data_IF_238689249113
#
_entry.id   IF_238689249113
#
_cell.length_a   1.000
_cell.length_b   1.000
_cell.length_c   1.000
_cell.angle_alpha   90.00
_cell.angle_beta   90.00
_cell.angle_gamma   90.00
#
_symmetry.space_group_name_H-M   'P 1'
#
loop_
_entity.id
_entity.type
_entity.pdbx_description
1 polymer ?
#
# COMPACT_ATOMS: atom_id res chain seq x y z
N UNK A 1 -39.91 42.64 11.08
CA UNK A 1 -40.93 42.58 11.80
C UNK A 1 -41.39 41.27 11.92
N UNK A 2 -41.74 41.10 13.19
CA UNK A 2 -42.89 40.87 14.19
C UNK A 2 -42.84 39.36 13.92
N UNK A 3 -42.71 38.32 15.15
CA UNK A 3 -43.00 38.34 16.69
C UNK A 3 -44.13 37.35 16.65
N UNK A 4 -43.96 36.54 17.26
CA UNK A 4 -45.03 36.15 19.05
C UNK A 4 -43.88 34.74 19.08
N UNK A 5 -44.24 35.21 21.16
CA UNK A 5 -44.58 35.47 21.99
C UNK A 5 -45.00 33.82 22.70
N UNK A 6 -44.34 33.58 24.11
CA UNK A 6 -43.46 34.25 25.30
C UNK A 6 -43.22 33.45 26.57
N UNK A 7 -42.81 33.85 27.46
CA UNK A 7 -42.70 33.39 28.59
C UNK A 7 -42.62 32.23 29.09
N UNK A 8 -41.61 31.84 29.98
CA UNK A 8 -41.34 32.12 31.26
C UNK A 8 -41.90 31.43 32.79
N UNK A 9 -41.51 30.94 33.40
CA UNK A 9 -40.65 31.34 34.46
C UNK A 9 -39.75 29.75 35.50
N UNK A 10 -38.97 30.36 36.60
CA UNK A 10 -38.23 29.77 37.16
C UNK A 10 -38.37 28.52 38.11
N UNK A 11 -37.91 27.47 38.12
CA UNK A 11 -36.48 26.96 39.27
C UNK A 11 -37.17 27.59 40.92
N UNK A 12 -37.80 26.46 41.85
CA UNK A 12 -37.51 26.44 43.20
C UNK A 12 -36.90 24.85 43.92
N UNK A 13 -35.67 25.51 44.19
CA UNK A 13 -34.51 24.20 44.77
C UNK A 13 -35.16 24.09 46.42
N UNK A 14 -35.80 22.54 46.63
CA UNK A 14 -35.89 22.39 48.28
C UNK A 14 -34.75 21.05 48.61
N UNK A 15 -33.64 21.32 49.22
CA UNK A 15 -33.18 20.84 49.69
C UNK A 15 -33.53 20.10 51.23
N UNK A 16 -33.46 18.55 51.53
CA UNK A 16 -33.72 17.86 52.50
C UNK A 16 -32.58 16.67 52.73
N UNK A 17 -32.18 17.02 53.93
CA UNK A 17 -30.85 16.25 54.49
C UNK A 17 -31.49 14.61 54.70
N UNK A 18 -30.35 14.34 55.01
CA UNK A 18 -30.53 12.89 56.23
C UNK A 18 -31.14 12.02 55.89
N UNK A 19 -30.52 10.52 55.68
CA UNK A 19 -31.02 9.16 56.51
C UNK A 19 -31.45 8.41 55.18
N UNK A 20 -32.63 9.13 54.33
CA UNK A 20 -33.63 8.30 53.20
C UNK A 20 -32.32 7.70 51.99
N UNK A 21 -31.23 8.41 51.77
CA UNK A 21 -30.69 7.90 50.44
C UNK A 21 -29.92 6.98 50.59
N UNK A 22 -29.49 6.40 51.52
CA UNK A 22 -28.77 5.04 51.86
C UNK A 22 -29.82 3.81 51.32
N UNK A 23 -31.00 4.03 51.48
CA UNK A 23 -31.96 2.65 50.95
C UNK A 23 -32.29 2.49 49.93
N UNK A 24 -32.32 3.80 49.04
CA UNK A 24 -32.62 4.19 48.09
C UNK A 24 -31.54 3.89 46.94
N UNK A 25 -30.21 3.88 47.30
CA UNK A 25 -29.10 3.44 46.70
C UNK A 25 -29.12 2.07 46.72
N UNK A 26 -29.20 1.08 47.57
CA UNK A 26 -29.13 -0.21 48.27
C UNK A 26 -30.39 -0.83 46.96
N UNK A 27 -31.35 -0.39 47.02
CA UNK A 27 -32.46 -0.67 46.08
C UNK A 27 -31.92 -0.95 44.56
N UNK A 28 -31.64 0.16 44.28
CA UNK A 28 -31.66 0.58 42.89
C UNK A 28 -29.89 0.17 42.20
N UNK A 29 -29.12 -0.94 43.61
CA UNK A 29 -28.12 -1.18 43.14
C UNK A 29 -28.24 -2.66 42.79
N UNK A 30 -29.36 -3.43 43.64
CA UNK A 30 -29.79 -5.15 43.80
C UNK A 30 -30.96 -5.06 42.28
N UNK A 31 -31.89 -3.71 42.13
CA UNK A 31 -32.25 -4.10 41.06
C UNK A 31 -31.63 -3.52 39.53
N UNK A 32 -30.57 -2.75 39.55
CA UNK A 32 -29.32 -2.52 38.51
C UNK A 32 -28.18 -3.83 38.61
N UNK A 33 -28.05 -5.07 39.61
CA UNK A 33 -27.32 -6.39 39.69
C UNK A 33 -28.48 -7.37 39.19
N UNK A 34 -29.90 -7.26 39.14
CA UNK A 34 -30.07 -8.10 38.66
C UNK A 34 -30.60 -8.16 36.88
N UNK A 35 -30.73 -6.62 36.76
CA UNK A 35 -31.11 -6.22 35.58
C UNK A 35 -29.60 -6.22 34.41
N UNK A 36 -28.48 -6.50 35.04
CA UNK A 36 -27.05 -6.51 34.30
C UNK A 36 -26.61 -8.22 34.27
N UNK A 37 -27.69 -9.14 35.11
CA UNK A 37 -27.26 -10.63 35.60
C UNK A 37 -28.69 -10.83 34.23
N UNK A 38 -29.50 -10.33 34.00
CA UNK A 38 -30.39 -10.95 32.71
C UNK A 38 -30.39 -10.29 31.46
N UNK A 39 -29.25 -9.29 31.38
CA UNK A 39 -28.72 -8.29 30.12
C UNK A 39 -27.57 -9.77 29.87
N UNK A 40 -26.52 -10.01 30.27
CA UNK A 40 -25.69 -11.21 30.74
C UNK A 40 -26.42 -12.58 29.75
N UNK A 41 -27.12 -13.02 30.66
CA UNK A 41 -28.25 -14.09 30.06
C UNK A 41 -28.51 -13.89 28.61
N UNK A 42 -29.32 -12.80 28.39
CA UNK A 42 -29.77 -12.36 26.96
C UNK A 42 -28.36 -12.09 26.22
N UNK A 43 -27.68 -11.31 27.00
CA UNK A 43 -26.08 -11.06 25.56
C UNK A 43 -25.33 -12.50 25.44
N UNK A 44 -25.70 -13.52 26.02
CA UNK A 44 -25.19 -14.52 25.71
C UNK A 44 -25.94 -15.44 24.52
N UNK A 45 -27.07 -15.43 24.86
CA UNK A 45 -28.13 -16.10 23.62
C UNK A 45 -28.29 -15.13 22.69
N UNK A 46 -28.51 -14.00 22.49
CA UNK A 46 -28.63 -12.89 21.49
C UNK A 46 -27.15 -13.41 20.50
N UNK A 47 -26.14 -14.25 20.66
CA UNK A 47 -25.38 -14.09 19.92
C UNK A 47 -25.22 -15.23 18.73
N UNK A 48 -26.40 -15.84 18.52
CA UNK A 48 -26.72 -16.52 17.20
C UNK A 48 -28.14 -15.21 16.42
N UNK A 49 -27.71 -13.92 16.34
CA UNK A 49 -28.27 -13.72 14.72
C UNK A 49 -27.31 -12.67 14.29
N UNK A 50 -25.65 -12.75 14.12
CA UNK A 50 -25.12 -11.51 13.00
C UNK A 50 -26.21 -11.14 12.09
N UNK A 51 -26.59 -9.61 12.39
CA UNK A 51 -27.29 -9.37 11.25
C UNK A 51 -25.85 -8.54 10.49
N UNK A 52 -25.44 -9.29 9.59
CA UNK A 52 -24.67 -8.85 8.70
C UNK A 52 -25.53 -7.83 7.61
N UNK A 53 -25.11 -6.60 7.76
CA UNK A 53 -25.73 -5.66 6.72
C UNK A 53 -25.89 -6.17 5.61
N UNK A 54 -27.27 -6.14 5.26
CA UNK A 54 -27.92 -7.12 4.17
C UNK A 54 -27.59 -6.65 2.67
N UNK A 55 -27.00 -5.29 2.90
CA UNK A 55 -26.71 -5.23 1.55
C UNK A 55 -24.89 -5.18 1.24
N UNK A 56 -24.28 -5.32 2.28
CA UNK A 56 -22.79 -5.88 1.88
C UNK A 56 -22.75 -7.36 2.58
N UNK A 57 -22.00 -7.71 1.30
CA UNK A 57 -21.10 -9.20 1.42
C UNK A 57 -20.12 -9.20 1.80
N UNK A 58 -19.66 -7.92 2.28
CA UNK A 58 -18.20 -7.82 3.26
C UNK A 58 -18.62 -8.55 4.46
N UNK A 59 -17.59 -9.37 5.16
CA UNK A 59 -17.22 -9.82 6.26
C UNK A 59 -16.58 -9.38 6.59
N UNK A 60 -16.31 -8.62 8.19
CA UNK A 60 -15.44 -8.40 8.74
C UNK A 60 -15.14 -8.84 10.23
N UNK A 61 -15.69 -9.92 10.72
CA UNK A 61 -15.61 -10.66 11.79
C UNK A 61 -15.18 -12.36 12.02
N UNK A 62 -13.95 -12.38 10.86
CA UNK A 62 -13.79 -13.81 10.66
C UNK A 62 -13.07 -14.54 11.39
N UNK A 63 -13.06 -15.83 11.98
CA UNK A 63 -11.62 -16.32 12.35
C UNK A 63 -10.87 -17.08 11.33
N UNK A 64 -9.85 -17.83 11.72
CA UNK A 64 -9.00 -17.96 10.75
C UNK A 64 -9.29 -19.42 10.10
N UNK A 65 -10.40 -20.30 10.51
CA UNK A 65 -10.42 -21.03 9.53
C UNK A 65 -11.69 -20.66 8.52
N UNK A 66 -12.60 -19.76 8.97
CA UNK A 66 -13.82 -19.24 8.19
C UNK A 66 -12.74 -17.86 6.57
N UNK A 67 -11.77 -17.54 7.38
CA UNK A 67 -10.86 -16.69 6.02
C UNK A 67 -10.24 -18.09 5.04
N UNK A 68 -10.00 -18.90 5.43
CA UNK A 68 -9.40 -19.92 4.57
C UNK A 68 -10.50 -20.55 3.77
N UNK A 69 -11.33 -20.72 4.29
CA UNK A 69 -12.94 -21.45 3.83
C UNK A 69 -13.50 -20.55 2.94
N UNK A 70 -13.46 -18.73 2.92
CA UNK A 70 -13.75 -18.23 2.05
C UNK A 70 -13.03 -18.07 0.71
N UNK A 71 -11.61 -17.99 1.30
CA UNK A 71 -10.47 -17.89 0.26
C UNK A 71 -10.49 -19.11 -0.98
N UNK A 72 -10.81 -20.92 -0.32
CA UNK A 72 -11.01 -22.00 -0.91
C UNK A 72 -12.28 -21.29 -1.83
N UNK A 73 -13.59 -20.82 -1.61
CA UNK A 73 -14.61 -20.97 -2.04
C UNK A 73 -15.01 -19.53 -3.23
N UNK A 74 -13.96 -18.69 -2.95
CA UNK A 74 -13.36 -17.32 -3.97
C UNK A 74 -12.56 -18.79 -4.96
N UNK A 75 -11.66 -19.01 -4.55
CA UNK A 75 -10.61 -19.80 -5.39
C UNK A 75 -11.50 -21.03 -6.68
N UNK A 76 -12.37 -21.69 -6.07
CA UNK A 76 -13.30 -22.57 -6.58
C UNK A 76 -14.75 -21.66 -7.45
N UNK A 77 -15.46 -20.87 -7.46
CA UNK A 77 -16.49 -19.96 -7.96
C UNK A 77 -15.67 -20.04 -9.05
N UNK A 78 -14.32 -18.73 -9.15
CA UNK A 78 -13.47 -18.41 -10.28
C UNK A 78 -13.00 -19.54 -11.16
N UNK A 79 -12.81 -20.67 -11.00
CA UNK A 79 -12.53 -21.95 -11.64
C UNK A 79 -13.33 -22.35 -12.56
N UNK A 80 -14.68 -22.30 -11.36
CA UNK A 80 -15.83 -22.79 -12.66
C UNK A 80 -16.19 -21.73 -13.31
N UNK A 81 -15.65 -20.74 -13.16
CA UNK A 81 -16.72 -19.50 -14.12
C UNK A 81 -15.43 -19.53 -15.20
N UNK A 82 -14.10 -19.27 -15.19
CA UNK A 82 -13.21 -19.46 -15.85
C UNK A 82 -13.75 -20.18 -17.30
N UNK A 83 -13.52 -22.10 -16.77
CA UNK A 83 -14.04 -22.88 -17.30
C UNK A 83 -15.06 -22.92 -18.17
N UNK A 84 -15.77 -22.64 -17.39
CA UNK A 84 -17.20 -22.29 -18.08
C UNK A 84 -17.35 -21.43 -19.53
N UNK A 85 -16.47 -20.07 -19.30
CA UNK A 85 -15.82 -19.46 -20.15
C UNK A 85 -15.08 -19.99 -21.31
N UNK A 86 -14.21 -20.76 -20.97
CA UNK A 86 -13.31 -21.14 -21.82
C UNK A 86 -13.44 -22.61 -22.80
N UNK A 87 -14.87 -23.22 -22.01
CA UNK A 87 -15.67 -24.00 -23.07
C UNK A 87 -16.50 -23.91 -23.72
N UNK A 88 -16.96 -22.30 -24.21
CA UNK A 88 -17.73 -21.52 -25.30
C UNK A 88 -16.79 -21.80 -26.84
N UNK A 89 -18.07 -22.53 -27.53
CA UNK A 89 -17.53 -22.61 -28.83
C UNK A 89 -16.73 -21.48 -29.16
N UNK A 90 -16.39 -21.45 -30.36
CA UNK A 90 -15.64 -19.73 -30.86
C UNK A 90 -16.54 -19.07 -31.98
N UNK A 91 -17.95 -20.27 -32.50
CA UNK A 91 -19.03 -19.71 -33.45
C UNK A 91 -20.33 -19.03 -32.33
N UNK A 92 -20.52 -19.82 -30.87
CA UNK A 92 -21.25 -19.01 -30.26
C UNK A 92 -20.91 -17.84 -29.56
N UNK A 93 -19.92 -17.32 -29.55
CA UNK A 93 -19.44 -16.46 -28.12
C UNK A 93 -20.36 -14.85 -28.39
N UNK A 94 -21.34 -14.57 -27.39
CA UNK A 94 -21.83 -13.78 -27.36
C UNK A 94 -21.48 -12.80 -26.01
N UNK A 95 -21.37 -11.32 -25.55
CA UNK A 95 -21.38 -10.57 -24.54
C UNK A 95 -21.70 -11.36 -23.20
N UNK A 96 -23.00 -12.10 -23.48
CA UNK A 96 -23.76 -12.72 -22.17
C UNK A 96 -23.03 -14.17 -21.72
N UNK A 97 -22.08 -14.56 -22.35
CA UNK A 97 -21.85 -15.71 -22.43
C UNK A 97 -20.15 -15.96 -21.71
N UNK A 98 -19.28 -14.52 -22.63
CA UNK A 98 -18.15 -14.52 -22.53
C UNK A 98 -17.38 -13.57 -21.52
N UNK A 99 -18.61 -11.98 -21.79
CA UNK A 99 -17.79 -10.97 -21.28
C UNK A 99 -18.92 -10.96 -19.69
N UNK A 100 -19.72 -11.36 -19.64
CA UNK A 100 -20.63 -11.20 -18.46
C UNK A 100 -20.40 -11.59 -17.68
N UNK A 101 -20.07 -13.17 -17.38
CA UNK A 101 -19.99 -14.01 -16.25
C UNK A 101 -18.26 -13.45 -15.67
N UNK A 102 -17.53 -13.04 -16.86
CA UNK A 102 -16.00 -12.57 -16.25
C UNK A 102 -16.48 -11.32 -14.87
N UNK A 103 -16.97 -10.16 -15.31
CA UNK A 103 -17.49 -8.84 -15.15
C UNK A 103 -18.61 -9.21 -14.03
N UNK A 104 -19.06 -10.49 -13.98
CA UNK A 104 -19.92 -10.65 -12.92
C UNK A 104 -19.39 -11.57 -11.61
N UNK A 105 -18.45 -12.27 -11.83
CA UNK A 105 -17.44 -12.68 -11.39
C UNK A 105 -16.79 -11.49 -10.52
N UNK A 106 -16.11 -10.68 -11.53
CA UNK A 106 -15.28 -9.74 -10.47
C UNK A 106 -15.90 -9.05 -9.30
N UNK A 107 -16.98 -8.31 -9.84
CA UNK A 107 -17.97 -7.61 -8.66
C UNK A 107 -18.26 -8.30 -7.69
N UNK A 108 -18.74 -9.63 -7.91
CA UNK A 108 -19.35 -10.60 -6.84
C UNK A 108 -17.64 -11.10 -5.88
N UNK A 109 -16.77 -10.97 -6.63
CA UNK A 109 -15.39 -11.49 -5.53
C UNK A 109 -14.74 -10.36 -4.83
N UNK A 110 -14.83 -9.35 -5.32
CA UNK A 110 -13.93 -8.13 -4.74
C UNK A 110 -14.57 -7.85 -3.46
N UNK A 111 -15.46 -7.69 -2.79
CA UNK A 111 -16.02 -7.83 -1.31
C UNK A 111 -15.30 -8.63 -0.69
N UNK A 112 -15.56 -9.90 -0.84
CA UNK A 112 -15.26 -11.10 -0.28
C UNK A 112 -13.76 -11.11 -0.01
N UNK A 113 -12.80 -10.94 -1.39
CA UNK A 113 -11.29 -10.99 -1.30
C UNK A 113 -11.17 -9.90 -0.14
N UNK A 114 -11.48 -8.47 0.06
CA UNK A 114 -11.78 -7.75 1.33
C UNK A 114 -11.63 -8.18 2.46
N UNK A 115 -12.65 -9.08 2.70
CA UNK A 115 -13.03 -9.60 3.57
C UNK A 115 -12.04 -10.64 4.19
N UNK A 116 -11.33 -11.45 3.41
CA UNK A 116 -9.97 -12.16 3.56
C UNK A 116 -8.75 -11.27 4.08
N UNK A 117 -8.59 -10.11 3.17
CA UNK A 117 -7.09 -9.17 3.25
C UNK A 117 -7.25 -8.39 4.32
N UNK A 118 -8.24 -7.67 4.60
CA UNK A 118 -8.61 -6.69 5.76
C UNK A 118 -8.15 -6.97 7.20
N UNK A 119 -8.23 -8.35 7.63
CA UNK A 119 -7.58 -8.60 8.60
C UNK A 119 -6.39 -8.60 9.07
N UNK A 120 -5.79 -9.03 8.29
CA UNK A 120 -3.92 -8.62 8.45
C UNK A 120 -3.50 -7.48 8.75
N UNK A 121 -4.26 -6.44 8.66
CA UNK A 121 -3.86 -4.57 9.29
C UNK A 121 -5.07 -4.62 10.38
N UNK A 122 -5.70 -5.00 10.66
CA UNK A 122 -6.28 -4.71 12.24
C UNK A 122 -6.61 -5.62 12.69
N UNK A 123 -6.50 -6.27 12.43
CA UNK A 123 -7.30 -7.95 13.32
C UNK A 123 -6.41 -7.66 15.09
N UNK A 124 -6.82 -7.41 15.95
CA UNK A 124 -5.90 -7.91 17.05
C UNK A 124 -5.36 -9.21 17.64
N UNK A 125 -6.13 -10.31 16.67
CA UNK A 125 -5.75 -11.97 17.01
C UNK A 125 -4.79 -12.30 16.07
N UNK A 126 -3.63 -12.48 16.50
CA UNK A 126 -2.28 -12.78 15.63
C UNK A 126 -2.78 -14.21 14.75
N UNK A 127 -3.47 -15.23 15.39
CA UNK A 127 -3.59 -16.20 14.29
C UNK A 127 -4.65 -15.98 12.79
N UNK A 128 -5.57 -14.95 13.24
CA UNK A 128 -6.04 -14.35 11.94
C UNK A 128 -5.62 -13.43 11.30
N UNK A 129 -4.85 -12.62 11.56
CA UNK A 129 -3.60 -11.67 11.22
C UNK A 129 -2.81 -12.64 10.20
N UNK A 130 -2.00 -14.01 10.19
CA UNK A 130 -1.54 -14.69 9.53
C UNK A 130 -2.19 -15.58 8.70
N UNK A 131 -3.72 -15.90 8.96
CA UNK A 131 -4.75 -16.64 8.41
C UNK A 131 -4.70 -15.63 7.04
N UNK A 132 -4.81 -14.73 7.04
CA UNK A 132 -4.91 -13.16 6.64
C UNK A 132 -4.01 -13.44 4.72
N UNK A 133 -2.90 -13.43 5.78
CA UNK A 133 -1.86 -12.86 4.72
C UNK A 133 -1.68 -14.31 3.99
N UNK A 134 -2.05 -15.62 4.21
CA UNK A 134 -1.91 -16.87 3.71
C UNK A 134 -2.85 -16.92 2.64
N UNK A 135 -4.10 -16.34 3.23
CA UNK A 135 -5.20 -15.97 2.08
C UNK A 135 -4.74 -15.35 1.26
N UNK A 136 -4.16 -13.60 1.08
CA UNK A 136 -3.61 -13.43 0.27
C UNK A 136 -2.93 -13.69 -0.79
N UNK A 137 -1.49 -14.44 -0.44
CA UNK A 137 -0.78 -15.10 -1.31
C UNK A 137 -1.19 -16.40 -1.89
N UNK A 138 -2.81 -16.77 -1.49
CA UNK A 138 -3.06 -18.11 -1.92
C UNK A 138 -4.29 -17.11 -3.53
N UNK A 139 -4.64 -16.28 -3.08
CA UNK A 139 -5.96 -15.38 -3.61
C UNK A 139 -4.72 -14.91 -5.06
N UNK A 140 -3.72 -14.27 -4.64
CA UNK A 140 -3.16 -13.53 -5.69
C UNK A 140 -2.68 -14.73 -6.68
N UNK A 141 -1.59 -16.05 -6.23
CA UNK A 141 -1.18 -17.01 -6.87
C UNK A 141 -2.78 -17.37 -7.78
N UNK A 142 -3.63 -17.49 -7.18
CA UNK A 142 -4.60 -18.15 -7.83
C UNK A 142 -5.56 -17.12 -9.30
N UNK A 143 -5.35 -15.92 -9.08
CA UNK A 143 -5.73 -14.31 -10.06
C UNK A 143 -4.69 -14.16 -11.18
N UNK A 144 -3.65 -14.61 -10.36
CA UNK A 144 -2.25 -14.46 -11.31
C UNK A 144 -2.47 -15.71 -12.58
N UNK A 145 -2.34 -16.90 -12.22
CA UNK A 145 -2.99 -17.89 -13.27
C UNK A 145 -4.28 -17.60 -13.90
N UNK A 146 -5.07 -17.27 -13.44
CA UNK A 146 -6.26 -16.72 -14.19
C UNK A 146 -5.94 -16.04 -15.57
N UNK A 147 -5.00 -14.73 -15.05
CA UNK A 147 -5.00 -13.61 -16.43
C UNK A 147 -4.11 -14.67 -17.29
N UNK A 148 -3.41 -15.58 -17.15
CA UNK A 148 -2.80 -16.37 -17.95
C UNK A 148 -2.88 -17.44 -18.74
N UNK A 149 -3.91 -17.60 -18.69
CA UNK A 149 -5.54 -18.70 -19.29
C UNK A 149 -5.45 -18.62 -20.73
N UNK A 150 -4.91 -19.21 -21.71
CA UNK A 150 -4.77 -19.08 -23.01
C UNK A 150 -6.42 -19.53 -23.77
N UNK A 151 -6.47 -20.42 -23.00
CA UNK A 151 -8.03 -21.01 -23.26
C UNK A 151 -9.40 -19.95 -23.62
N UNK A 152 -9.34 -19.24 -22.11
CA UNK A 152 -10.13 -18.25 -22.23
C UNK A 152 -9.92 -16.91 -23.15
N UNK A 153 -8.86 -16.34 -23.15
CA UNK A 153 -8.38 -15.50 -23.85
C UNK A 153 -8.53 -15.84 -25.58
N UNK A 154 -8.46 -17.00 -25.45
CA UNK A 154 -9.00 -17.28 -26.61
C UNK A 154 -10.19 -17.00 -27.50
N UNK A 155 -11.25 -17.41 -26.41
CA UNK A 155 -12.81 -17.02 -26.56
C UNK A 155 -13.03 -15.44 -26.32
N UNK A 156 -12.40 -15.22 -25.55
CA UNK A 156 -12.48 -13.57 -25.13
C UNK A 156 -11.81 -12.68 -26.85
N UNK A 157 -10.76 -13.09 -27.63
CA UNK A 157 -10.78 -12.63 -29.10
C UNK A 157 -11.57 -12.62 -29.58
N UNK A 158 -12.07 -14.33 -29.46
CA UNK A 158 -13.32 -14.19 -30.64
C UNK A 158 -14.37 -13.79 -30.56
N UNK A 159 -14.71 -13.40 -29.39
CA UNK A 159 -15.92 -12.33 -28.91
C UNK A 159 -15.56 -10.81 -29.52
N UNK A 160 -14.05 -10.23 -29.50
CA UNK A 160 -13.64 -9.42 -30.29
C UNK A 160 -13.65 -9.18 -31.61
N UNK A 161 -13.42 -10.45 -32.41
CA UNK A 161 -13.48 -10.31 -33.59
C UNK A 161 -14.55 -9.98 -34.15
N UNK A 162 -15.87 -10.95 -33.64
CA UNK A 162 -17.18 -10.77 -33.74
C UNK A 162 -17.77 -9.31 -34.21
N UNK A 163 -17.07 -8.39 -33.29
CA UNK A 163 -17.37 -7.07 -33.32
C UNK A 163 -19.00 -6.38 -32.86
N UNK A 164 -19.25 -7.14 -31.71
CA UNK A 164 -20.86 -7.03 -30.71
C UNK A 164 -20.78 -5.22 -30.53
N UNK A 165 -21.90 -5.07 -31.02
CA UNK A 165 -22.03 -3.56 -30.38
C UNK A 165 -21.78 -3.56 -29.14
N UNK A 166 -21.55 -2.67 -28.31
CA UNK A 166 -21.20 -2.57 -26.93
C UNK A 166 -21.57 -1.24 -26.34
N UNK A 167 -22.12 -0.77 -25.08
CA UNK A 167 -21.87 0.74 -24.55
C UNK A 167 -20.58 0.84 -24.27
N UNK A 168 -20.26 2.28 -24.16
CA UNK A 168 -18.74 3.24 -23.65
C UNK A 168 -18.51 1.75 -22.54
N UNK A 169 -18.87 1.88 -21.60
CA UNK A 169 -18.35 1.14 -20.39
C UNK A 169 -17.74 -0.57 -20.83
N UNK A 170 -18.78 -1.07 -20.91
CA UNK A 170 -18.50 -2.26 -21.45
C UNK A 170 -17.44 -2.32 -22.58
N UNK A 171 -17.66 -1.45 -23.60
CA UNK A 171 -16.42 -1.93 -24.65
C UNK A 171 -14.90 -1.55 -23.87
N UNK A 172 -15.10 -0.49 -23.70
CA UNK A 172 -13.41 -0.20 -22.22
C UNK A 172 -13.01 -1.19 -21.31
N UNK A 173 -14.33 -1.80 -20.65
CA UNK A 173 -13.92 -3.31 -20.03
C UNK A 173 -12.82 -4.54 -20.53
N UNK A 174 -13.91 -4.84 -21.75
CA UNK A 174 -13.23 -5.53 -22.75
C UNK A 174 -11.51 -5.43 -23.57
N UNK A 175 -11.52 -3.91 -23.97
CA UNK A 175 -10.50 -3.73 -23.72
C UNK A 175 -8.97 -3.58 -22.79
N UNK A 176 -9.71 -3.56 -21.81
CA UNK A 176 -9.12 -4.10 -20.57
C UNK A 176 -8.29 -5.03 -20.50
N UNK A 177 -9.44 -6.23 -20.73
CA UNK A 177 -9.47 -7.22 -20.24
C UNK A 177 -8.82 -8.57 -21.46
N UNK A 178 -8.51 -7.91 -22.78
CA UNK A 178 -7.76 -8.28 -23.65
C UNK A 178 -6.43 -7.82 -23.48
N UNK A 179 -6.13 -6.53 -23.10
CA UNK A 179 -4.73 -5.93 -22.37
C UNK A 179 -4.17 -6.53 -21.37
N UNK A 180 -4.78 -6.80 -20.52
CA UNK A 180 -4.05 -7.45 -19.47
C UNK A 180 -4.02 -8.87 -19.63
N UNK A 181 -4.58 -9.58 -20.41
CA UNK A 181 -4.28 -11.17 -20.71
C UNK A 181 -2.98 -10.82 -21.41
N UNK A 182 -2.51 -9.97 -22.47
CA UNK A 182 -1.49 -9.73 -23.63
C UNK A 182 -0.28 -9.62 -22.97
N UNK A 183 -0.58 -8.41 -22.18
CA UNK A 183 0.66 -8.01 -20.86
C UNK A 183 1.23 -9.45 -20.07
N UNK A 184 -0.26 -10.72 -19.75
CA UNK A 184 0.87 -11.63 -19.19
C UNK A 184 1.21 -12.23 -20.04
N UNK A 185 1.38 -12.20 -21.34
CA UNK A 185 2.71 -12.85 -22.69
C UNK A 185 1.35 -14.05 -23.36
N UNK A 186 -0.02 -14.63 -22.69
CA UNK A 186 -0.96 -15.20 -23.67
C UNK A 186 -0.68 -15.35 -25.08
N UNK A 187 -0.41 -14.17 -25.59
CA UNK A 187 -0.36 -13.96 -27.05
C UNK A 187 1.35 -14.20 -27.42
N UNK A 188 2.22 -15.04 -26.72
CA UNK A 188 3.23 -15.28 -27.07
C UNK A 188 3.35 -16.85 -26.88
N UNK A 189 4.13 -17.15 -27.68
CA UNK A 189 4.76 -18.69 -27.73
C UNK A 189 5.04 -19.29 -26.44
N UNK A 190 4.54 -20.30 -26.32
CA UNK A 190 5.07 -21.53 -25.22
C UNK A 190 6.34 -21.08 -24.97
N UNK A 191 7.77 -21.36 -25.57
CA UNK A 191 8.70 -20.78 -25.56
C UNK A 191 9.07 -19.49 -24.89
N UNK A 192 8.82 -18.27 -25.76
CA UNK A 192 8.46 -17.12 -24.89
C UNK A 192 7.70 -16.71 -23.88
N UNK A 193 6.67 -18.00 -23.20
CA UNK A 193 6.16 -17.16 -22.16
C UNK A 193 7.30 -18.33 -20.93
N UNK A 194 7.68 -19.27 -21.40
CA UNK A 194 9.03 -19.88 -20.56
C UNK A 194 9.73 -18.83 -19.94
N UNK A 195 10.16 -18.05 -21.27
CA UNK A 195 11.51 -16.84 -21.28
C UNK A 195 10.82 -16.01 -20.22
N UNK A 196 9.96 -15.86 -20.68
CA UNK A 196 8.98 -14.27 -19.93
C UNK A 196 8.79 -14.58 -17.96
N UNK A 197 8.88 -15.56 -17.74
CA UNK A 197 8.37 -16.59 -16.66
C UNK A 197 9.67 -16.40 -15.95
N UNK A 198 10.79 -16.94 -16.39
CA UNK A 198 12.24 -17.02 -16.03
C UNK A 198 12.74 -15.35 -15.94
N UNK A 199 12.55 -14.69 -16.85
CA UNK A 199 12.58 -13.13 -16.52
C UNK A 199 11.85 -12.40 -15.22
N UNK A 200 11.00 -12.72 -15.03
CA UNK A 200 9.56 -11.97 -14.00
C UNK A 200 10.17 -12.69 -12.65
N UNK A 201 10.63 -13.76 -12.61
CA UNK A 201 11.46 -14.72 -11.33
C UNK A 201 12.41 -14.09 -11.07
N UNK A 202 13.48 -13.56 -11.74
CA UNK A 202 14.87 -13.12 -11.77
C UNK A 202 14.66 -11.73 -11.48
N UNK A 203 13.58 -10.86 -12.12
CA UNK A 203 13.40 -9.45 -11.57
C UNK A 203 12.83 -9.49 -9.95
N UNK A 204 11.75 -10.09 -10.00
CA UNK A 204 11.07 -10.47 -8.29
C UNK A 204 12.99 -10.70 -7.67
N UNK A 205 13.07 -11.86 -7.79
CA UNK A 205 14.47 -12.27 -6.57
C UNK A 205 15.48 -10.90 -6.80
N UNK A 206 15.81 -10.27 -7.64
CA UNK A 206 16.96 -9.06 -7.29
C UNK A 206 15.96 -7.69 -6.87
N UNK A 207 15.10 -7.50 -7.12
CA UNK A 207 14.19 -6.65 -6.55
C UNK A 207 14.26 -6.62 -5.04
N UNK A 208 13.84 -8.17 -4.67
CA UNK A 208 13.89 -8.70 -3.14
C UNK A 208 15.13 -8.40 -2.65
N UNK A 209 16.10 -8.86 -2.85
CA UNK A 209 17.68 -8.67 -2.73
C UNK A 209 17.87 -7.65 -2.58
N UNK A 210 17.69 -6.24 -3.24
CA UNK A 210 17.77 -5.14 -3.55
C UNK A 210 17.49 -4.26 -2.16
N UNK A 211 16.22 -4.58 -2.10
CA UNK A 211 15.68 -3.98 -0.20
C UNK A 211 16.09 -5.17 1.10
N UNK A 212 15.96 -6.14 0.74
CA UNK A 212 16.64 -6.72 1.91
C UNK A 212 18.12 -6.71 2.28
N UNK A 213 18.83 -6.07 1.42
CA UNK A 213 20.60 -5.76 1.61
C UNK A 213 20.06 -4.06 2.04
N UNK A 214 18.94 -3.18 1.82
CA UNK A 214 19.24 -2.10 2.56
C UNK A 214 18.30 -1.93 4.05
N UNK A 215 17.80 -3.04 3.89
CA UNK A 215 16.54 -3.16 5.39
C UNK A 215 18.04 -3.78 6.57
N UNK A 216 18.68 -4.73 5.79
CA UNK A 216 19.66 -5.51 6.65
C UNK A 216 20.57 -4.44 7.06
N UNK A 217 21.18 -3.36 6.10
CA UNK A 217 22.46 -2.58 6.44
C UNK A 217 22.49 -2.10 7.80
N UNK A 218 23.07 -2.31 8.73
CA UNK A 218 23.85 -2.24 9.46
C UNK A 218 25.19 -1.35 9.86
N UNK A 219 25.29 -0.24 8.83
CA UNK A 219 26.92 1.00 8.64
C UNK A 219 26.00 1.56 9.56
N UNK A 220 27.53 2.32 10.31
CA UNK A 220 27.17 3.47 11.19
C UNK A 220 28.78 4.26 10.93
N UNK A 221 28.36 5.35 11.26
CA UNK A 221 29.47 6.73 11.50
C UNK A 221 29.52 6.54 12.70
N UNK A 222 30.73 6.65 13.64
CA UNK A 222 31.24 7.47 14.68
C UNK A 222 31.46 8.90 14.88
N UNK A 223 30.60 9.42 15.73
CA UNK A 223 30.77 10.79 16.09
C UNK A 223 30.84 10.76 17.59
N UNK A 224 31.51 12.14 17.89
CA UNK A 224 31.98 11.84 19.48
C UNK A 224 30.95 12.98 19.55
N UNK A 225 30.34 13.56 20.91
CA UNK A 225 29.46 14.41 21.64
C UNK A 225 29.59 15.83 21.19
N UNK A 226 30.81 16.41 20.92
CA UNK A 226 30.91 17.90 20.82
C UNK A 226 30.50 17.74 19.56
N UNK A 227 30.82 16.97 18.53
CA UNK A 227 30.89 16.84 17.00
C UNK A 227 28.44 16.92 16.56
N UNK A 228 27.99 16.48 17.76
CA UNK A 228 26.87 16.92 17.08
C UNK A 228 26.30 17.83 18.14
N UNK A 229 26.95 19.30 18.10
CA UNK A 229 26.19 20.07 18.32
C UNK A 229 24.91 20.84 17.98
N UNK A 230 23.60 21.34 18.70
CA UNK A 230 22.59 21.56 18.14
C UNK A 230 21.53 20.46 18.22
N UNK A 231 21.83 18.92 18.75
CA UNK A 231 21.52 18.01 18.85
C UNK A 231 20.51 18.10 20.16
N UNK A 232 19.11 17.78 20.44
CA UNK A 232 18.80 17.69 21.48
C UNK A 232 19.07 16.49 22.62
N UNK A 233 19.62 16.41 23.83
CA UNK A 233 20.25 15.81 24.62
C UNK A 233 19.90 13.94 25.02
N UNK A 234 18.14 14.19 24.58
CA UNK A 234 18.00 13.03 24.50
C UNK A 234 17.87 11.92 23.52
N UNK A 235 18.39 12.85 22.02
CA UNK A 235 18.75 11.97 20.86
C UNK A 235 19.92 11.38 21.22
N UNK A 236 20.94 12.60 21.57
CA UNK A 236 22.20 11.83 22.11
C UNK A 236 22.60 10.57 22.90
N UNK A 237 21.87 10.98 24.13
CA UNK A 237 21.40 9.94 25.21
C UNK A 237 21.08 8.37 24.35
N UNK A 238 20.20 8.34 23.72
CA UNK A 238 19.58 7.48 22.50
C UNK A 238 20.60 6.57 21.95
N UNK A 239 21.40 7.28 21.48
CA UNK A 239 22.58 7.17 20.50
C UNK A 239 23.68 5.93 21.55
N UNK A 240 23.90 4.69 20.72
CA UNK A 240 24.77 3.61 21.48
C UNK A 240 26.11 4.20 21.33
N UNK A 241 26.63 3.96 22.59
CA UNK A 241 28.12 4.72 23.01
C UNK A 241 28.82 3.86 23.40
N UNK A 242 30.18 3.82 22.48
CA UNK A 242 31.28 2.68 22.15
C UNK A 242 31.77 2.83 23.93
N UNK A 243 33.06 2.08 23.24
CA UNK A 243 34.32 1.65 24.69
C UNK A 243 35.05 3.16 24.48
N UNK A 244 35.19 4.12 23.50
CA UNK A 244 36.03 4.75 23.07
C UNK A 244 35.06 6.26 23.30
N UNK A 245 33.82 6.63 24.11
CA UNK A 245 33.06 7.41 24.38
C UNK A 245 32.66 8.44 23.34
N UNK A 246 32.53 7.74 22.19
CA UNK A 246 31.93 8.02 20.72
C UNK A 246 30.54 7.05 20.67
N UNK A 247 29.42 8.42 20.12
CA UNK A 247 28.50 7.84 19.95
C UNK A 247 28.11 7.34 17.88
N UNK A 248 27.01 6.01 18.41
CA UNK A 248 27.33 5.46 17.16
C UNK A 248 25.89 5.67 16.65
N UNK A 249 25.65 6.44 15.33
CA UNK A 249 25.21 6.50 14.59
C UNK A 249 24.53 6.14 13.08
N UNK A 250 23.75 4.66 13.45
CA UNK A 250 23.40 4.13 12.30
C UNK A 250 22.84 4.81 11.13
N UNK A 251 23.09 4.56 10.00
CA UNK A 251 22.64 5.27 8.35
C UNK A 251 21.17 4.61 8.53
N UNK A 252 20.14 4.53 9.64
CA UNK A 252 18.71 4.71 9.39
C UNK A 252 18.47 6.37 9.13
N UNK A 253 16.86 5.84 8.54
CA UNK A 253 16.16 7.17 8.57
C UNK A 253 16.10 7.75 9.79
N UNK A 254 15.55 6.98 10.82
CA UNK A 254 15.54 7.67 12.30
C UNK A 254 16.85 8.64 12.92
N UNK A 255 17.64 8.03 12.42
CA UNK A 255 19.05 8.89 13.05
C UNK A 255 19.75 9.62 12.13
N UNK A 256 19.62 9.65 10.90
CA UNK A 256 19.82 10.44 9.68
C UNK A 256 19.39 11.98 9.73
N UNK A 257 18.09 11.65 9.61
CA UNK A 257 16.65 12.93 9.13
C UNK A 257 17.57 13.91 10.94
N UNK A 258 17.10 13.33 11.76
CA UNK A 258 17.51 14.41 12.74
C UNK A 258 18.85 15.25 12.66
N UNK A 259 19.48 14.29 12.56
CA UNK A 259 20.97 14.74 12.87
C UNK A 259 21.59 16.13 10.85
N UNK A 260 20.22 15.58 10.18
CA UNK A 260 20.90 16.37 8.80
C UNK A 260 19.69 17.69 9.08
N UNK A 261 18.83 17.75 9.81
CA UNK A 261 17.78 18.95 10.51
C UNK A 261 18.07 19.42 11.17
N UNK A 262 19.30 19.44 12.15
CA UNK A 262 19.47 19.98 13.98
C UNK A 262 20.89 20.13 13.54
N UNK A 263 21.81 19.36 14.01
CA UNK A 263 23.22 19.09 13.49
C UNK A 263 23.56 20.63 12.89
N UNK A 264 24.30 21.12 14.04
CA UNK A 264 25.10 22.85 13.56
C UNK A 264 26.58 22.67 13.04
N UNK A 265 26.91 21.06 13.02
CA UNK A 265 28.25 20.54 12.11
C UNK A 265 28.18 20.44 11.00
N UNK A 266 28.72 21.60 9.89
CA UNK A 266 28.20 21.28 9.14
C UNK A 266 28.61 19.87 8.30
N UNK A 267 30.34 19.45 8.71
CA UNK A 267 31.02 18.54 8.03
C UNK A 267 30.20 17.26 8.53
N UNK A 268 29.81 17.31 9.60
CA UNK A 268 29.01 15.63 10.42
C UNK A 268 27.90 15.32 8.99
N UNK A 269 27.08 16.48 9.08
CA UNK A 269 26.05 16.72 8.29
C UNK A 269 26.39 16.26 6.21
N UNK A 270 27.57 16.56 6.40
CA UNK A 270 27.68 16.03 4.57
C UNK A 270 28.95 14.84 5.06
N UNK A 271 29.34 14.38 6.36
CA UNK A 271 29.61 12.99 6.24
C UNK A 271 28.50 11.88 5.83
N UNK A 272 27.57 12.11 7.19
CA UNK A 272 26.56 11.08 7.52
C UNK A 272 25.54 11.22 6.34
N UNK A 273 24.89 12.31 5.44
CA UNK A 273 24.57 12.37 4.15
C UNK A 273 25.08 11.78 3.10
N UNK A 274 26.75 11.51 2.87
CA UNK A 274 27.33 10.94 1.90
C UNK A 274 27.23 9.54 2.24
N UNK A 275 27.66 9.12 3.97
CA UNK A 275 27.22 7.87 3.82
C UNK A 275 26.23 7.47 3.56
N UNK A 276 25.22 7.34 4.03
CA UNK A 276 23.67 7.49 4.29
C UNK A 276 22.84 7.05 2.10
N UNK A 277 23.79 7.88 1.13
CA UNK A 277 23.91 7.77 0.18
C UNK A 277 24.60 6.68 -0.24
N UNK A 278 25.51 6.41 0.21
CA UNK A 278 26.69 5.44 -0.73
C UNK A 278 26.25 3.46 -0.23
N UNK A 279 25.13 3.84 1.16
CA UNK A 279 25.00 2.15 1.89
C UNK A 279 24.36 1.57 0.24
N UNK A 280 25.04 0.16 0.85
CA UNK A 280 25.00 -0.86 -0.03
C UNK A 280 25.09 -1.11 -1.31
N UNK A 281 26.03 0.70 -1.68
CA UNK A 281 26.68 0.61 -3.56
C UNK A 281 27.13 -0.69 -3.41
N UNK A 282 28.14 -1.19 -3.38
CA UNK A 282 28.57 -2.27 -3.73
C UNK A 282 28.08 -2.77 -4.41
N UNK A 283 26.95 -3.57 -3.46
CA UNK A 283 26.21 -4.72 -3.80
C UNK A 283 24.87 -4.48 -4.46
N UNK A 284 24.55 -3.29 -4.50
CA UNK A 284 23.02 -2.80 -5.33
C UNK A 284 23.16 -1.95 -6.18
N UNK A 285 24.64 -1.71 -6.64
CA UNK A 285 24.89 -1.17 -8.07
C UNK A 285 25.03 -2.34 -9.22
N UNK A 286 25.32 -3.23 -8.73
CA UNK A 286 25.65 -4.79 -9.54
C UNK A 286 24.01 -5.42 -10.19
N UNK A 287 23.32 -5.51 -8.45
CA UNK A 287 21.98 -5.78 -8.89
C UNK A 287 20.93 -4.75 -9.65
N UNK A 288 21.29 -3.58 -9.53
CA UNK A 288 20.41 -2.79 -10.53
C UNK A 288 20.87 -2.51 -11.91
N UNK A 289 22.30 -2.75 -12.37
CA UNK A 289 22.38 -2.90 -13.84
C UNK A 289 21.77 -4.21 -14.55
N UNK A 290 22.02 -5.37 -13.65
CA UNK A 290 20.84 -6.25 -13.86
C UNK A 290 19.45 -6.46 -13.71
N UNK A 291 18.73 -5.93 -13.10
CA UNK A 291 17.76 -4.97 -13.34
C UNK A 291 17.18 -4.36 -14.19
N UNK A 292 17.69 -3.50 -14.71
CA UNK A 292 17.78 -2.60 -16.09
C UNK A 292 17.90 -3.31 -16.99
N UNK A 293 19.06 -4.42 -17.40
CA UNK A 293 19.00 -5.45 -18.50
C UNK A 293 17.70 -6.41 -18.92
N UNK A 294 17.55 -6.65 -17.50
CA UNK A 294 16.39 -7.90 -17.67
C UNK A 294 15.22 -7.15 -17.48
N UNK A 295 14.55 -6.45 -17.20
CA UNK A 295 13.61 -5.13 -17.47
C UNK A 295 13.23 -4.61 -19.04
N UNK A 296 14.83 -4.29 -19.39
CA UNK A 296 14.85 -4.13 -21.10
C UNK A 296 14.30 -5.35 -21.76
N UNK A 297 15.02 -6.68 -21.88
CA UNK A 297 14.68 -7.82 -22.21
C UNK A 297 13.41 -8.00 -22.45
N UNK A 298 12.51 -8.57 -20.91
CA UNK A 298 10.80 -8.51 -20.58
C UNK A 298 10.16 -7.59 -21.48
N UNK A 299 10.53 -6.01 -21.14
CA UNK A 299 9.91 -5.67 -22.24
C UNK A 299 9.71 -5.57 -23.84
N UNK A 300 11.16 -6.18 -24.52
CA UNK A 300 11.20 -6.24 -25.86
C UNK A 300 10.71 -7.44 -26.24
N UNK A 301 10.38 -8.72 -25.29
CA UNK A 301 9.73 -10.06 -25.31
C UNK A 301 8.13 -9.93 -25.60
N UNK A 302 7.77 -8.36 -24.68
CA UNK A 302 6.08 -7.88 -24.78
C UNK A 302 5.70 -6.83 -25.74
N UNK A 303 6.89 -6.94 -27.10
CA UNK A 303 6.43 -5.99 -27.96
C UNK A 303 6.75 -4.76 -27.65
N UNK A 304 7.16 -4.20 -26.58
CA UNK A 304 7.90 -2.60 -26.73
C UNK A 304 8.61 -2.60 -26.89
N UNK A 305 9.24 -0.73 -26.95
CA UNK A 305 10.67 -0.26 -27.02
C UNK A 305 11.62 -0.58 -25.79
N UNK A 306 10.72 -0.09 -24.22
CA UNK A 306 11.39 0.17 -23.15
C UNK A 306 10.96 -0.57 -22.29
N UNK A 307 10.99 -0.71 -20.91
CA UNK A 307 10.37 -0.93 -19.67
C UNK A 307 9.48 -0.14 -19.48
N UNK A 308 9.73 1.22 -19.66
CA UNK A 308 9.05 2.54 -19.17
C UNK A 308 7.83 2.79 -19.78
N UNK A 309 7.72 2.26 -21.28
CA UNK A 309 6.47 2.36 -21.99
C UNK A 309 5.92 0.60 -21.50
N UNK A 310 6.38 0.03 -21.11
CA UNK A 310 5.44 -1.11 -20.40
C UNK A 310 4.82 -0.41 -19.21
N UNK A 311 5.73 0.06 -18.73
CA UNK A 311 5.11 0.67 -17.63
C UNK A 311 3.77 1.91 -17.28
N UNK A 312 4.04 2.71 -18.23
CA UNK A 312 3.46 3.66 -18.32
C UNK A 312 2.00 3.80 -19.20
N UNK A 313 2.15 2.50 -19.97
CA UNK A 313 0.73 2.65 -20.93
C UNK A 313 -0.80 2.27 -20.07
N UNK A 314 -0.71 1.81 -19.08
CA UNK A 314 -2.07 1.91 -18.53
C UNK A 314 -2.29 2.76 -17.70
N UNK A 315 -1.27 3.83 -17.57
CA UNK A 315 -1.39 5.06 -16.77
C UNK A 315 -1.66 6.04 -17.65
N UNK A 316 -2.20 7.14 -16.96
CA UNK A 316 -2.39 8.74 -17.96
C UNK A 316 -1.65 9.23 -18.39
N UNK A 317 -0.09 8.80 -18.60
CA UNK A 317 0.61 9.13 -19.30
C UNK A 317 0.60 8.94 -20.75
N UNK A 318 0.68 7.18 -20.74
CA UNK A 318 0.82 6.64 -21.98
C UNK A 318 2.07 6.34 -22.87
N UNK A 319 3.22 7.10 -22.01
CA UNK A 319 4.12 6.95 -22.93
C UNK A 319 5.50 7.14 -21.67
N UNK A 320 6.39 6.59 -22.33
CA UNK A 320 7.35 7.63 -21.56
C UNK A 320 7.98 8.67 -21.63
N UNK A 321 8.07 9.55 -23.17
CA UNK A 321 7.91 10.74 -23.45
C UNK A 321 7.34 11.62 -22.91
N UNK A 322 6.05 11.60 -22.90
CA UNK A 322 5.57 12.34 -22.14
C UNK A 322 5.27 12.56 -20.69
N UNK A 323 6.32 11.42 -19.98
CA UNK A 323 6.72 11.81 -18.95
C UNK A 323 8.01 12.27 -18.63
N UNK A 324 8.73 12.26 -19.97
CA UNK A 324 10.20 13.11 -19.87
C UNK A 324 9.78 14.49 -19.91
N UNK A 325 8.91 14.85 -21.10
CA UNK A 325 7.95 16.10 -21.67
C UNK A 325 7.67 17.24 -20.28
N UNK A 326 6.83 16.81 -19.24
CA UNK A 326 6.42 16.71 -18.05
C UNK A 326 7.36 17.13 -17.40
N UNK A 327 8.40 16.17 -16.80
CA UNK A 327 9.32 16.70 -15.85
C UNK A 327 10.18 17.84 -16.42
N UNK A 328 10.71 18.01 -17.46
CA UNK A 328 11.39 19.00 -17.91
C UNK A 328 10.98 20.13 -18.27
N UNK A 329 9.66 20.72 -18.19
CA UNK A 329 8.75 21.35 -18.25
C UNK A 329 8.48 21.71 -16.87
N UNK A 330 7.95 20.89 -15.78
CA UNK A 330 8.15 21.24 -14.35
C UNK A 330 9.33 22.06 -14.04
N UNK A 331 10.37 21.55 -13.92
CA UNK A 331 12.28 21.86 -14.18
C UNK A 331 12.50 23.05 -14.56
N UNK A 332 11.97 23.53 -16.14
CA UNK A 332 12.07 24.63 -16.62
C UNK A 332 11.66 25.38 -15.45
N UNK A 333 10.26 25.55 -15.45
CA UNK A 333 9.35 26.22 -14.87
C UNK A 333 9.81 26.76 -13.38
N UNK A 334 10.52 25.85 -12.61
CA UNK A 334 10.95 25.58 -11.41
C UNK A 334 11.70 25.86 -11.38
N UNK A 335 12.75 26.60 -12.16
CA UNK A 335 14.30 26.56 -12.25
C UNK A 335 14.65 27.91 -11.35
N UNK A 336 13.87 29.11 -11.91
CA UNK A 336 14.13 30.56 -11.44
C UNK A 336 13.63 30.39 -9.92
N UNK A 337 12.64 29.78 -8.98
CA UNK A 337 12.12 29.87 -8.01
C UNK A 337 13.29 29.09 -7.55
N UNK A 338 13.69 27.78 -7.95
CA UNK A 338 15.01 27.23 -7.06
C UNK A 338 15.91 27.38 -6.93
N UNK A 339 16.49 28.49 -7.86
CA UNK A 339 17.50 29.53 -7.87
C UNK A 339 17.90 30.71 -6.37
N UNK A 340 16.40 31.14 -6.86
CA UNK A 340 16.47 32.06 -5.58
C UNK A 340 16.52 31.57 -4.25
N UNK A 341 15.35 30.42 -4.41
CA UNK A 341 15.71 29.85 -2.48
C UNK A 341 16.81 29.56 -2.50
N UNK A 342 17.61 28.75 -3.31
CA UNK A 342 19.21 28.26 -3.57
C UNK A 342 20.52 29.31 -3.03
N UNK A 343 19.87 30.93 -3.27
CA UNK A 343 20.98 31.72 -2.90
C UNK A 343 20.62 32.01 -1.68
N UNK A 344 18.92 32.36 -1.35
CA UNK A 344 18.75 32.56 -0.26
C UNK A 344 19.21 31.82 1.16
N UNK A 345 19.39 30.74 0.64
CA UNK A 345 19.85 29.31 1.70
C UNK A 345 21.68 28.99 1.43
N UNK A 346 22.32 30.14 0.39
CA UNK A 346 23.37 29.84 0.68
C UNK A 346 24.37 31.07 1.64
N UNK A 347 23.21 32.59 1.40
CA UNK A 347 23.34 33.62 2.07
C UNK A 347 23.07 33.29 4.03
N UNK A 348 22.25 32.20 4.21
CA UNK A 348 21.98 32.05 5.59
C UNK A 348 23.37 31.21 5.85
N UNK A 349 23.40 30.06 4.86
CA UNK A 349 24.76 28.98 5.32
C UNK A 349 26.10 30.20 5.41
N UNK A 350 26.37 31.03 5.19
CA UNK A 350 27.42 31.92 4.77
C UNK A 350 27.25 32.78 6.31
N UNK A 351 26.15 33.37 6.57
CA UNK A 351 26.37 33.91 7.93
C UNK A 351 26.24 32.74 8.70
N UNK A 352 25.92 31.90 9.29
CA UNK A 352 26.21 30.60 10.37
C UNK A 352 27.34 30.18 10.11
N UNK A 353 27.83 29.95 9.33
CA UNK A 353 29.27 28.64 9.12
C UNK A 353 30.41 29.61 8.30
N UNK A 354 30.16 30.11 7.58
CA UNK A 354 31.31 31.38 6.54
C UNK A 354 30.90 30.76 5.29
N UNK A 355 32.09 30.98 4.15
CA UNK A 355 32.03 30.87 2.90
C UNK A 355 32.86 29.49 2.52
N UNK A 356 31.79 28.53 3.18
CA UNK A 356 32.49 26.78 2.67
C UNK A 356 31.55 26.49 1.64
N UNK A 357 32.03 25.19 0.14
CA UNK A 357 31.62 24.66 -0.88
C UNK A 357 30.20 24.40 -0.44
N UNK A 358 29.42 24.04 -1.12
CA UNK A 358 27.96 23.59 -0.93
C UNK A 358 27.85 22.20 -0.89
N UNK A 359 27.41 21.57 -0.09
CA UNK A 359 27.06 19.82 -0.82
C UNK A 359 25.17 20.06 0.00
N UNK A 360 24.56 19.91 -1.20
CA UNK A 360 23.25 20.05 -2.40
C UNK A 360 22.27 19.30 -0.87
N UNK A 361 22.25 19.11 0.33
CA UNK A 361 21.40 18.28 0.96
C UNK A 361 21.50 18.45 2.67
N UNK A 362 22.18 20.00 3.14
CA UNK A 362 22.59 19.98 3.89
C UNK A 362 21.74 21.45 4.74
N UNK A 363 20.42 22.26 4.20
CA UNK A 363 19.98 23.13 4.33
C UNK A 363 18.70 23.13 3.56
N UNK A 364 17.82 22.17 2.68
CA UNK A 364 16.23 22.11 2.41
C UNK A 364 15.64 21.89 3.98
N UNK A 365 16.04 21.78 5.24
CA UNK A 365 15.74 21.68 6.50
C UNK A 365 15.81 21.98 7.25
N UNK A 366 15.35 23.35 7.30
CA UNK A 366 15.28 23.94 8.89
C UNK A 366 13.98 24.69 8.58
#
# INVERSE_FOLDING_TARGET
>A
MEAKGGKGEKRRMIAITGAAALAAVGLNFLISSIRAHRDKEDRSNSNKSKKDLTWSSVRVNLSASEIHKLADHIIAKSKETYDLVASIPLGKVTYMNVISPLADLEAYQFPLVQSCLFPKMVSPLDDVRKASADAEQRLDSHFLMCRKREDVYRVVKAFVERGERLGPEATRYVQCLVKDFERNGVNLTLSKRIEMENLRSQIDKLSLQYVQNLNEDASFVLVSEPELAGMPPHFIESLTKTKSAERKVFLRSHHVSPILEHCKTGYIRKSIATSYAQRCGKENLDILDNLIQLRHKLARLLGYSNYSDFVVEPRMAKKSAKVFEFLEDISANLTDLAMRELNMLKDLKSKEEGILPLVWKIYCIT
#
